data_IF_238161316465
#
_entry.id   IF_238161316465
#
_cell.length_a   1.000
_cell.length_b   1.000
_cell.length_c   1.000
_cell.angle_alpha   90.00
_cell.angle_beta   90.00
_cell.angle_gamma   90.00
#
_symmetry.space_group_name_H-M   'P 1'
#
loop_
_entity.id
_entity.type
_entity.pdbx_description
1 polymer ?
#
# COMPACT_ATOMS: atom_id res chain seq x y z
N UNK A 1 -0.63 -12.79 -2.06
CA UNK A 1 -1.04 -12.39 -3.64
C UNK A 1 -0.14 -11.58 -4.67
N UNK A 2 0.47 -11.70 -5.89
CA UNK A 2 1.54 -11.40 -6.59
C UNK A 2 1.96 -12.16 -7.40
N UNK A 3 1.98 -13.25 -7.66
CA UNK A 3 2.67 -14.48 -8.74
C UNK A 3 1.84 -14.75 -10.14
N UNK A 4 1.15 -13.95 -10.91
CA UNK A 4 0.40 -14.47 -11.56
C UNK A 4 1.66 -14.12 -12.69
N UNK A 5 2.44 -13.29 -12.89
CA UNK A 5 3.57 -13.13 -13.91
C UNK A 5 4.97 -13.85 -13.39
N UNK A 6 4.95 -14.45 -12.81
CA UNK A 6 5.88 -15.58 -12.25
C UNK A 6 6.51 -16.12 -13.42
N UNK A 7 5.91 -16.28 -14.38
CA UNK A 7 6.29 -17.72 -15.58
C UNK A 7 7.19 -17.06 -16.15
N UNK A 8 7.67 -18.38 -17.41
CA UNK A 8 9.02 -17.96 -18.34
C UNK A 8 8.49 -17.56 -19.51
N UNK A 9 7.09 -17.11 -19.55
CA UNK A 9 6.88 -16.58 -21.16
C UNK A 9 6.57 -14.79 -20.26
N UNK A 10 6.63 -14.24 -19.28
CA UNK A 10 7.29 -13.35 -19.03
C UNK A 10 8.11 -13.12 -18.59
N UNK A 11 9.31 -14.05 -18.09
CA UNK A 11 10.52 -13.87 -17.34
C UNK A 11 11.20 -13.61 -18.53
N UNK A 12 11.79 -14.69 -19.36
CA UNK A 12 12.46 -14.50 -20.67
C UNK A 12 12.37 -12.83 -21.30
N UNK A 13 11.40 -12.30 -21.72
CA UNK A 13 11.20 -11.38 -22.04
C UNK A 13 11.59 -9.92 -21.20
N UNK A 14 11.57 -10.63 -20.35
CA UNK A 14 11.70 -9.25 -19.30
C UNK A 14 13.41 -9.21 -19.05
N UNK A 15 14.27 -10.23 -18.77
CA UNK A 15 14.91 -10.61 -19.14
C UNK A 15 15.83 -10.18 -20.37
N UNK A 16 15.27 -10.48 -21.58
CA UNK A 16 16.04 -10.30 -22.49
C UNK A 16 16.32 -8.18 -23.12
N UNK A 17 15.26 -7.46 -22.22
CA UNK A 17 15.33 -6.24 -21.99
C UNK A 17 16.30 -5.67 -21.21
N UNK A 18 16.87 -6.47 -20.49
CA UNK A 18 18.15 -6.24 -19.37
C UNK A 18 17.38 -6.10 -17.90
N UNK A 19 15.83 -6.41 -17.98
CA UNK A 19 15.49 -6.25 -16.52
C UNK A 19 15.20 -7.27 -15.70
N UNK A 20 15.98 -7.19 -14.30
CA UNK A 20 15.80 -8.28 -13.25
C UNK A 20 14.43 -8.68 -12.50
N UNK A 21 13.88 -10.03 -12.84
CA UNK A 21 12.29 -10.27 -12.28
C UNK A 21 12.76 -10.16 -11.07
N UNK A 22 11.96 -9.48 -9.93
CA UNK A 22 11.59 -9.12 -8.35
C UNK A 22 10.35 -9.94 -7.73
N UNK A 23 9.94 -10.67 -9.26
CA UNK A 23 8.94 -11.58 -8.58
C UNK A 23 8.87 -12.96 -7.85
N UNK A 24 8.41 -13.31 -7.03
CA UNK A 24 8.69 -14.63 -6.11
C UNK A 24 8.63 -15.46 -6.40
N UNK A 25 9.18 -16.64 -6.76
CA UNK A 25 8.89 -17.78 -7.52
C UNK A 25 7.85 -18.55 -6.33
N UNK A 26 6.63 -19.77 -7.58
CA UNK A 26 5.92 -20.42 -6.81
C UNK A 26 6.62 -21.80 -6.10
N UNK A 27 5.81 -21.86 -5.09
CA UNK A 27 6.19 -23.06 -3.83
C UNK A 27 6.39 -24.64 -4.42
N UNK A 28 5.22 -24.46 -5.70
CA UNK A 28 5.32 -25.78 -6.59
C UNK A 28 6.74 -26.06 -7.87
N UNK A 29 7.36 -25.12 -7.66
CA UNK A 29 8.33 -24.90 -9.29
C UNK A 29 9.42 -25.85 -8.77
N UNK A 30 9.95 -26.68 -9.68
CA UNK A 30 11.09 -27.53 -9.48
C UNK A 30 12.58 -26.41 -9.51
N UNK A 31 12.59 -25.50 -10.49
CA UNK A 31 13.71 -24.56 -10.65
C UNK A 31 13.21 -23.44 -9.91
N UNK A 32 13.22 -22.94 -8.92
CA UNK A 32 13.09 -21.44 -7.99
C UNK A 32 14.43 -20.80 -7.95
N UNK A 33 14.44 -19.51 -8.72
CA UNK A 33 15.44 -18.59 -8.98
C UNK A 33 15.59 -17.54 -7.25
N UNK A 34 16.66 -16.64 -7.44
CA UNK A 34 16.83 -15.90 -6.10
C UNK A 34 16.18 -14.77 -6.93
N UNK A 35 15.37 -13.56 -5.54
CA UNK A 35 14.97 -12.71 -6.11
C UNK A 35 15.18 -12.03 -5.01
N UNK A 36 15.21 -10.57 -4.99
CA UNK A 36 15.73 -9.55 -3.93
C UNK A 36 14.00 -9.32 -3.04
N UNK A 37 14.17 -9.68 -2.04
CA UNK A 37 13.05 -9.49 -1.24
C UNK A 37 12.45 -8.57 -0.67
N UNK A 38 13.78 -7.56 -0.42
CA UNK A 38 13.53 -6.11 0.15
C UNK A 38 12.86 -4.93 -1.03
N UNK A 39 13.85 -5.21 -2.25
CA UNK A 39 13.05 -5.16 -3.54
C UNK A 39 11.34 -5.29 -3.69
N UNK A 40 10.95 -6.30 -3.33
CA UNK A 40 9.65 -6.64 -3.43
C UNK A 40 8.52 -6.86 -2.27
N UNK A 41 8.88 -6.03 -0.92
CA UNK A 41 8.85 -5.51 -0.24
C UNK A 41 7.87 -4.50 -0.50
N UNK A 42 8.70 -3.54 -1.06
CA UNK A 42 8.34 -2.43 -1.97
C UNK A 42 7.14 -2.25 -2.94
N UNK A 43 6.77 -3.59 -3.46
CA UNK A 43 5.98 -3.64 -4.34
C UNK A 43 4.26 -3.44 -3.60
N UNK A 44 3.93 -3.63 -2.76
CA UNK A 44 2.83 -3.70 -2.02
C UNK A 44 2.42 -1.57 -1.71
N UNK A 45 3.69 -1.28 -1.45
CA UNK A 45 3.50 0.21 -1.32
C UNK A 45 2.96 0.74 -2.95
N UNK A 46 3.89 0.24 -3.52
CA UNK A 46 3.23 0.80 -4.75
C UNK A 46 1.86 0.70 -5.62
N UNK A 47 1.70 -0.44 -5.43
CA UNK A 47 0.39 -0.84 -5.41
C UNK A 47 -0.85 -0.08 -5.03
N UNK A 48 -0.49 -0.39 -3.65
CA UNK A 48 -1.73 0.67 -2.92
C UNK A 48 -1.53 2.11 -3.22
N UNK A 49 -0.47 2.77 -3.91
CA UNK A 49 -0.37 4.24 -4.29
C UNK A 49 -1.59 4.09 -5.79
N UNK A 50 -1.18 3.30 -6.66
CA UNK A 50 -1.86 2.99 -7.96
C UNK A 50 -3.41 2.83 -7.72
N UNK A 51 -3.51 2.11 -6.39
CA UNK A 51 -5.05 1.74 -6.39
C UNK A 51 -5.64 2.86 -6.35
N UNK A 52 -5.13 3.35 -5.07
CA UNK A 52 -5.44 5.42 -4.38
C UNK A 52 -5.92 5.98 -6.00
N UNK A 53 -4.88 5.60 -6.99
CA UNK A 53 -4.89 6.71 -8.19
C UNK A 53 -6.07 6.15 -8.88
N UNK A 54 -6.13 4.84 -9.10
CA UNK A 54 -7.54 4.35 -10.24
C UNK A 54 -8.78 5.15 -9.35
N UNK A 55 -8.61 5.69 -8.37
CA UNK A 55 -10.12 5.92 -7.91
C UNK A 55 -9.98 7.29 -8.39
N UNK A 56 -9.24 8.14 -8.92
CA UNK A 56 -9.39 9.30 -9.54
C UNK A 56 -9.59 9.38 -11.26
N UNK A 57 -11.07 8.93 -11.46
CA UNK A 57 -11.73 8.73 -12.50
C UNK A 57 -10.85 9.26 -13.44
N UNK A 58 -10.45 10.81 -13.54
CA UNK A 58 -9.68 11.81 -14.90
C UNK A 58 -8.57 11.68 -15.36
N UNK A 59 -7.72 10.49 -14.25
CA UNK A 59 -6.76 9.85 -14.41
C UNK A 59 -7.02 8.44 -14.65
N UNK A 60 -8.03 7.73 -14.22
CA UNK A 60 -7.98 6.30 -14.57
C UNK A 60 -8.44 5.56 -15.96
N UNK A 61 -9.47 7.17 -16.87
CA UNK A 61 -9.98 6.81 -18.37
C UNK A 61 -9.28 8.12 -19.06
N UNK A 62 -7.96 8.28 -18.54
CA UNK A 62 -7.53 9.00 -19.13
C UNK A 62 -8.46 10.37 -20.09
N UNK A 63 -9.60 11.06 -19.24
CA UNK A 63 -10.69 12.00 -20.21
C UNK A 63 -9.53 13.03 -20.78
N UNK A 64 -8.75 13.75 -20.08
CA UNK A 64 -7.81 14.47 -20.75
C UNK A 64 -7.66 14.93 -22.16
N UNK A 65 -7.67 15.93 -22.69
CA UNK A 65 -7.79 15.50 -24.05
C UNK A 65 -5.85 16.01 -24.35
N UNK A 66 -5.43 16.73 -23.53
CA UNK A 66 -4.04 17.05 -23.89
C UNK A 66 -3.10 16.23 -22.80
N UNK A 67 -2.21 15.81 -23.34
CA UNK A 67 -1.18 14.95 -22.66
C UNK A 67 -0.34 15.59 -21.23
N UNK A 68 0.08 16.63 -21.36
CA UNK A 68 0.21 17.81 -20.47
C UNK A 68 -0.31 17.62 -19.47
N UNK A 69 -1.85 17.99 -19.44
CA UNK A 69 -2.59 17.83 -18.16
C UNK A 69 -2.71 16.67 -17.85
N UNK A 70 -2.94 15.53 -18.67
CA UNK A 70 -2.96 13.70 -18.03
C UNK A 70 -2.02 13.77 -17.24
N UNK A 71 -0.29 14.27 -17.75
CA UNK A 71 0.65 14.34 -17.01
C UNK A 71 0.64 14.74 -15.79
N UNK A 72 0.30 16.27 -15.57
CA UNK A 72 0.17 16.98 -14.53
C UNK A 72 -0.81 15.95 -13.79
N UNK A 73 -1.76 15.66 -14.02
CA UNK A 73 -3.02 14.75 -13.13
C UNK A 73 -2.09 13.67 -12.48
N UNK A 74 -1.05 13.03 -13.42
CA UNK A 74 -1.04 11.41 -12.52
C UNK A 74 0.32 12.09 -11.77
N UNK A 75 1.08 13.23 -11.69
CA UNK A 75 1.50 13.86 -10.73
C UNK A 75 0.72 14.35 -9.23
N UNK A 76 -0.29 15.46 -9.69
CA UNK A 76 -0.97 15.83 -8.53
C UNK A 76 -1.30 14.64 -7.78
N UNK A 77 -2.15 14.00 -8.23
CA UNK A 77 -3.04 12.50 -7.17
C UNK A 77 -2.08 11.99 -6.50
N UNK A 78 -0.75 11.22 -6.43
CA UNK A 78 0.45 10.80 -5.68
C UNK A 78 0.43 12.40 -4.53
N UNK A 79 0.01 13.29 -5.11
CA UNK A 79 0.78 14.46 -3.99
C UNK A 79 -0.10 14.46 -3.03
N UNK A 80 -1.23 14.61 -3.70
CA UNK A 80 -2.74 15.47 -3.06
C UNK A 80 -3.08 14.13 -2.07
N UNK A 81 -3.08 12.36 -2.29
CA UNK A 81 -3.30 10.89 -1.83
C UNK A 81 -2.40 11.39 -0.51
N UNK A 82 -0.95 11.57 -0.78
CA UNK A 82 0.34 12.28 0.17
C UNK A 82 -0.24 13.10 1.15
N UNK A 83 -0.45 14.26 0.94
CA UNK A 83 -0.85 15.35 2.10
C UNK A 83 -2.67 14.64 2.59
N UNK A 84 -3.49 14.13 1.85
CA UNK A 84 -4.96 13.54 2.58
C UNK A 84 -3.86 12.63 3.91
N UNK A 85 -3.44 11.59 3.50
CA UNK A 85 -2.86 10.69 4.15
C UNK A 85 -2.16 11.56 6.11
N UNK A 86 -1.61 12.68 5.70
CA UNK A 86 -0.89 13.60 6.87
C UNK A 86 -1.60 14.69 7.34
N UNK A 87 -2.84 14.89 6.51
CA UNK A 87 -3.60 16.21 6.98
C UNK A 87 -4.34 15.67 8.58
N UNK A 88 -4.81 14.16 8.45
CA UNK A 88 -5.86 13.31 9.28
C UNK A 88 -5.02 13.14 10.54
N UNK A 89 -4.45 14.26 11.42
CA UNK A 89 -4.67 13.88 13.07
C UNK A 89 -5.10 15.89 13.59
N UNK A 90 -5.87 15.78 14.29
CA UNK A 90 -5.82 16.53 15.78
C UNK A 90 -7.10 15.39 16.28
N UNK A 91 -7.14 14.92 17.75
CA UNK A 91 -7.96 14.53 18.12
C UNK A 91 -8.04 12.74 18.62
N UNK A 92 -7.29 12.03 18.64
CA UNK A 92 -7.32 10.72 18.77
C UNK A 92 -7.75 11.39 20.56
N UNK A 93 -8.67 12.23 20.96
CA UNK A 93 -9.58 12.15 22.62
C UNK A 93 -9.83 10.39 22.53
N UNK A 94 -9.01 9.94 23.66
CA UNK A 94 -8.85 8.59 24.25
C UNK A 94 -9.95 8.78 25.51
N UNK A 95 -11.04 8.26 25.03
CA UNK A 95 -12.04 8.21 26.34
C UNK A 95 -11.35 6.92 26.80
N UNK A 96 -10.56 7.49 28.16
CA UNK A 96 -10.06 6.84 29.05
C UNK A 96 -11.40 6.05 30.09
N UNK A 97 -11.76 4.69 29.86
CA UNK A 97 -12.61 4.07 30.81
C UNK A 97 -12.32 4.68 32.06
N UNK A 98 -13.01 5.24 32.91
CA UNK A 98 -12.64 5.32 34.36
C UNK A 98 -12.93 4.03 35.14
N UNK A 99 -12.09 3.03 35.54
CA UNK A 99 -11.85 1.91 36.05
C UNK A 99 -12.82 2.31 37.45
N UNK A 100 -14.21 1.76 37.64
CA UNK A 100 -14.68 1.64 39.01
C UNK A 100 -14.00 0.52 39.69
N UNK A 101 -13.78 1.02 41.06
CA UNK A 101 -12.89 0.50 42.27
C UNK A 101 -13.95 -0.93 42.12
N UNK A 102 -13.34 -1.99 42.62
CA UNK A 102 -14.34 -3.07 42.85
C UNK A 102 -15.03 -2.91 43.89
N UNK A 103 -16.23 -3.33 43.93
CA UNK A 103 -17.35 -2.69 45.60
C UNK A 103 -16.56 -3.06 47.01
N UNK A 104 -15.28 -4.03 47.29
CA UNK A 104 -14.87 -4.52 48.27
C UNK A 104 -14.06 -3.23 48.60
N UNK A 105 -13.35 -2.32 47.91
CA UNK A 105 -12.62 -1.66 48.22
C UNK A 105 -13.51 0.09 49.09
N UNK A 106 -14.56 0.35 48.81
CA UNK A 106 -15.48 0.75 49.05
C UNK A 106 -15.71 0.93 50.54
N UNK A 107 -15.88 0.12 51.43
CA UNK A 107 -16.30 -0.30 52.32
C UNK A 107 -15.21 0.27 53.76
N UNK A 108 -14.11 0.50 53.44
CA UNK A 108 -13.38 0.43 54.30
C UNK A 108 -12.68 1.89 54.50
N UNK A 109 -13.21 3.08 53.67
CA UNK A 109 -12.81 4.04 53.76
C UNK A 109 -13.43 5.13 54.46
N UNK A 110 -14.26 4.47 55.38
CA UNK A 110 -15.56 5.27 56.09
C UNK A 110 -15.38 5.20 58.05
N UNK A 111 -14.10 4.37 58.43
CA UNK A 111 -13.66 4.51 59.39
C UNK A 111 -12.05 4.70 59.40
#
# INVERSE_FOLDING_TARGET
MGRAYEGDPTRLPAESFGLTPVVPPKRNRTAPWDYDREAYKGRNMVERVFNRMKHHRKAATRYDRLDETFLANLQLIPIAVYLKKHSQKPNQCKHTPVKRLPAQQQREAFW
#
